data_IF_073225144975
#
_entry.id   IF_073225144975
#
_cell.length_a   1.000
_cell.length_b   1.000
_cell.length_c   1.000
_cell.angle_alpha   90.00
_cell.angle_beta   90.00
_cell.angle_gamma   90.00
#
_symmetry.space_group_name_H-M   'P 1'
#
loop_
_entity.id
_entity.type
_entity.pdbx_description
1 polymer ?
#
# COMPACT_ATOMS: atom_id res chain seq x y z
N UNK A 1 -21.51 -49.48 16.94
CA UNK A 1 -21.93 -48.32 16.02
C UNK A 1 -20.57 -47.66 16.42
N UNK A 2 -19.55 -48.29 17.17
CA UNK A 2 -17.95 -47.33 17.16
C UNK A 2 -17.08 -47.84 16.09
N UNK A 3 -17.45 -48.80 15.48
CA UNK A 3 -16.49 -49.73 14.04
C UNK A 3 -17.16 -49.03 13.00
N UNK A 4 -17.90 -48.71 13.08
CA UNK A 4 -18.72 -47.48 11.26
C UNK A 4 -17.68 -46.32 11.14
N UNK A 5 -17.60 -45.54 12.59
CA UNK A 5 -17.09 -44.22 12.65
C UNK A 5 -15.29 -44.48 12.38
N UNK A 6 -15.01 -45.63 13.12
CA UNK A 6 -13.61 -45.55 12.74
C UNK A 6 -13.01 -46.13 10.96
N UNK A 7 -13.78 -47.18 10.97
CA UNK A 7 -13.94 -46.90 8.86
C UNK A 7 -13.88 -45.73 8.28
N UNK A 8 -14.90 -44.85 8.71
CA UNK A 8 -15.31 -43.41 7.86
C UNK A 8 -13.75 -42.65 7.75
N UNK A 9 -13.43 -42.33 9.20
CA UNK A 9 -12.27 -41.68 9.30
C UNK A 9 -11.12 -42.41 8.77
N UNK A 10 -10.96 -43.85 8.70
CA UNK A 10 -9.59 -44.28 8.04
C UNK A 10 -9.83 -43.81 6.80
N UNK A 11 -10.76 -44.44 6.18
CA UNK A 11 -11.54 -43.46 4.45
C UNK A 11 -10.85 -42.01 3.87
N UNK A 12 -11.26 -41.23 4.98
CA UNK A 12 -10.97 -39.95 4.96
C UNK A 12 -9.54 -39.71 5.07
N UNK A 13 -8.45 -40.26 5.82
CA UNK A 13 -7.41 -40.33 5.74
C UNK A 13 -6.26 -40.75 4.41
N UNK A 14 -7.06 -41.95 4.11
CA UNK A 14 -6.42 -42.42 2.90
C UNK A 14 -6.86 -41.74 1.68
N UNK A 15 -7.41 -41.09 1.67
CA UNK A 15 -8.25 -40.12 0.26
C UNK A 15 -7.26 -38.55 0.26
N UNK A 16 -6.45 -38.11 1.58
CA UNK A 16 -5.30 -37.53 1.77
C UNK A 16 -3.99 -37.34 1.54
N UNK A 17 -3.56 -38.79 1.39
CA UNK A 17 -2.52 -39.42 0.71
C UNK A 17 -2.47 -39.76 -0.30
N UNK A 18 -3.42 -39.77 -1.06
CA UNK A 18 -2.59 -40.31 -2.45
C UNK A 18 -4.01 -39.83 -3.29
N UNK A 19 -3.49 -38.35 -4.06
CA UNK A 19 -4.02 -37.74 -5.08
C UNK A 19 -2.33 -36.79 -5.83
N UNK A 20 -2.19 -37.81 -6.77
CA UNK A 20 -1.00 -36.81 -7.45
C UNK A 20 -1.99 -35.79 -8.63
N UNK A 21 -1.66 -34.55 -8.60
CA UNK A 21 -2.31 -33.91 -9.53
C UNK A 21 -1.59 -32.85 -9.79
N UNK A 22 -1.14 -32.63 -11.03
CA UNK A 22 -0.68 -31.81 -12.16
C UNK A 22 -1.82 -30.38 -11.58
N UNK A 23 -1.00 -29.36 -10.87
CA UNK A 23 -2.56 -27.98 -10.53
C UNK A 23 -0.76 -27.45 -10.60
N UNK A 24 -0.68 -26.38 -11.26
CA UNK A 24 -0.01 -25.38 -10.52
C UNK A 24 -0.64 -24.38 -9.24
N UNK A 25 0.23 -25.12 -8.37
CA UNK A 25 0.41 -23.91 -7.02
C UNK A 25 0.62 -22.67 -7.39
N UNK A 26 -0.80 -21.84 -7.70
CA UNK A 26 -0.74 -20.63 -7.92
C UNK A 26 -0.73 -20.12 -6.34
N UNK A 27 0.69 -19.43 -6.04
CA UNK A 27 1.48 -19.25 -5.16
C UNK A 27 0.06 -17.70 -4.88
N UNK A 28 -0.86 -18.15 -3.75
CA UNK A 28 -1.56 -17.02 -2.98
C UNK A 28 -0.52 -15.96 -3.00
N UNK A 29 -0.67 -14.95 -4.31
CA UNK A 29 0.08 -13.94 -3.63
C UNK A 29 -0.16 -13.42 -2.01
N UNK A 30 0.95 -13.68 -1.32
CA UNK A 30 0.65 -13.14 0.04
C UNK A 30 0.97 -11.74 -0.69
N UNK A 31 -0.03 -10.79 -0.29
CA UNK A 31 0.14 -9.10 -0.55
C UNK A 31 0.83 -8.37 0.33
N UNK A 32 1.88 -8.36 0.57
CA UNK A 32 2.95 -7.82 1.87
C UNK A 32 2.17 -6.58 1.89
N UNK A 33 2.09 -6.14 3.12
CA UNK A 33 1.76 -5.01 3.48
C UNK A 33 2.49 -3.92 3.44
N UNK A 34 2.29 -2.99 2.59
CA UNK A 34 2.67 -1.53 2.92
C UNK A 34 3.75 -1.55 4.03
N UNK A 35 4.93 -1.33 3.95
CA UNK A 35 5.98 -0.90 5.33
C UNK A 35 6.95 0.06 4.93
N UNK A 36 7.08 0.77 6.10
CA UNK A 36 8.44 1.88 5.84
C UNK A 36 9.57 1.36 6.03
N UNK A 37 10.34 1.13 4.47
CA UNK A 37 11.31 0.40 4.36
C UNK A 37 12.76 1.10 5.03
N UNK A 38 13.60 0.07 5.51
CA UNK A 38 14.81 0.64 6.05
C UNK A 38 15.52 1.43 5.22
N UNK A 39 16.12 2.61 6.00
CA UNK A 39 16.83 3.33 4.92
C UNK A 39 16.12 4.20 4.21
N UNK A 40 14.88 4.55 3.90
CA UNK A 40 14.23 5.26 3.89
C UNK A 40 14.10 6.65 4.10
N UNK A 41 13.61 7.68 3.55
CA UNK A 41 14.00 8.97 4.33
C UNK A 41 13.41 9.20 5.68
N UNK A 42 11.82 8.61 5.68
CA UNK A 42 11.41 8.79 7.08
C UNK A 42 11.97 7.54 7.83
N UNK A 43 12.28 6.59 7.53
CA UNK A 43 12.99 5.98 8.59
C UNK A 43 14.33 6.82 8.94
N UNK A 44 14.70 6.93 8.37
CA UNK A 44 16.12 7.77 8.71
C UNK A 44 16.51 9.18 9.65
N UNK A 45 14.94 9.83 9.18
CA UNK A 45 14.79 10.79 9.92
C UNK A 45 13.92 10.06 11.47
N UNK A 46 13.45 9.29 11.49
CA UNK A 46 12.94 8.97 12.79
C UNK A 46 14.13 8.27 13.85
N UNK A 47 15.51 7.76 13.30
CA UNK A 47 16.68 7.41 13.93
C UNK A 47 17.57 8.65 14.19
N UNK A 48 17.39 9.87 13.72
CA UNK A 48 17.79 11.36 14.02
C UNK A 48 17.55 11.76 14.70
N UNK A 49 15.93 12.24 14.70
CA UNK A 49 15.05 13.44 15.62
C UNK A 49 13.90 12.43 15.50
N UNK A 50 13.40 11.92 16.17
CA UNK A 50 12.23 11.23 16.12
C UNK A 50 10.94 12.41 16.35
N UNK A 51 10.93 13.53 16.70
CA UNK A 51 9.94 14.55 16.58
C UNK A 51 10.07 15.46 16.02
N UNK A 52 10.92 15.19 14.26
CA UNK A 52 11.13 15.70 13.37
C UNK A 52 10.68 14.89 12.42
N UNK A 53 10.85 13.86 12.54
CA UNK A 53 10.23 12.68 11.68
C UNK A 53 8.75 12.57 12.03
N UNK A 54 8.06 12.41 12.91
CA UNK A 54 6.85 12.95 13.48
C UNK A 54 5.88 13.93 13.11
N UNK A 55 6.33 15.26 12.92
CA UNK A 55 5.94 16.29 12.34
C UNK A 55 5.63 15.95 10.31
N UNK A 56 7.60 15.36 10.39
CA UNK A 56 7.28 14.92 8.52
C UNK A 56 6.30 13.84 8.13
N UNK A 57 6.37 12.83 9.20
CA UNK A 57 4.59 11.92 9.04
C UNK A 57 3.36 12.74 9.00
N UNK A 58 3.30 13.84 10.35
CA UNK A 58 1.65 14.58 9.86
C UNK A 58 1.79 15.71 8.29
N UNK A 59 3.10 16.29 8.30
CA UNK A 59 2.94 16.77 6.59
C UNK A 59 2.77 15.69 5.39
N UNK A 60 3.30 14.62 5.70
CA UNK A 60 3.34 13.99 4.14
C UNK A 60 1.70 13.62 4.61
N UNK A 61 1.12 13.63 5.58
CA UNK A 61 -0.41 12.65 5.35
C UNK A 61 -1.28 13.78 4.80
N UNK A 62 -0.87 15.19 5.53
CA UNK A 62 -1.60 16.41 4.93
C UNK A 62 -1.13 16.31 2.81
N UNK A 63 -0.04 15.89 2.49
CA UNK A 63 0.09 15.76 1.25
C UNK A 63 -0.47 15.23 0.48
N UNK A 64 -1.14 14.01 1.56
CA UNK A 64 -1.67 12.64 0.41
C UNK A 64 -2.90 13.06 0.66
N UNK A 65 -3.92 14.12 1.55
CA UNK A 65 -4.93 14.00 1.80
C UNK A 65 -5.37 15.45 0.29
N UNK A 66 -4.16 16.33 -0.02
CA UNK A 66 -3.64 17.14 -0.70
C UNK A 66 -3.84 16.86 -1.84
N UNK A 67 -3.26 15.23 -2.34
CA UNK A 67 -3.12 14.73 -3.46
C UNK A 67 -4.31 13.94 -3.91
N UNK A 68 -4.92 13.68 -3.03
CA UNK A 68 -6.48 13.09 -3.59
C UNK A 68 -7.60 13.73 -3.94
N UNK A 69 -7.56 15.20 -3.11
CA UNK A 69 -8.45 16.37 -3.18
C UNK A 69 -7.91 17.06 -4.59
N UNK A 70 -7.05 17.23 -5.26
CA UNK A 70 -6.51 17.58 -6.34
C UNK A 70 -6.65 16.57 -7.66
N UNK A 71 -7.10 15.82 -7.61
CA UNK A 71 -7.29 14.04 -8.44
C UNK A 71 -8.33 14.40 -9.58
N UNK A 72 -7.56 14.65 -10.68
CA UNK A 72 -9.07 14.97 -11.99
C UNK A 72 -8.37 13.56 -12.84
N UNK A 73 -7.87 12.69 -12.20
CA UNK A 73 -7.83 11.22 -13.40
C UNK A 73 -9.32 11.03 -13.93
N UNK A 74 -10.22 11.71 -12.99
CA UNK A 74 -11.90 10.92 -13.41
C UNK A 74 -12.40 11.67 -14.38
N UNK A 75 -12.02 13.16 -14.50
CA UNK A 75 -12.30 14.26 -15.58
C UNK A 75 -12.01 13.74 -16.91
N UNK A 76 -13.25 14.08 -17.50
CA UNK A 76 -13.31 14.23 -19.05
C UNK A 76 -11.88 15.11 -19.35
N UNK A 77 -11.37 15.99 -18.94
CA UNK A 77 -10.70 16.81 -19.42
C UNK A 77 -9.24 17.19 -19.38
N UNK A 78 -9.27 16.02 -18.28
CA UNK A 78 -7.65 15.44 -18.05
C UNK A 78 -6.95 15.20 -19.38
N UNK A 79 -5.59 15.76 -19.76
CA UNK A 79 -5.37 15.35 -20.52
C UNK A 79 -4.41 13.64 -20.27
N UNK A 80 -3.48 13.39 -20.77
CA UNK A 80 -2.15 11.82 -21.04
C UNK A 80 -1.42 12.51 -19.80
N UNK A 81 -0.60 13.78 -19.98
CA UNK A 81 0.47 14.58 -19.95
C UNK A 81 0.07 14.88 -18.13
N UNK A 82 -1.48 15.33 -17.64
CA UNK A 82 -1.86 15.39 -16.89
C UNK A 82 -1.87 14.62 -15.76
N UNK A 83 -2.37 13.55 -16.41
CA UNK A 83 -2.37 12.27 -15.03
C UNK A 83 -0.99 11.73 -15.03
N UNK A 84 -0.07 11.79 -15.77
CA UNK A 84 0.92 11.46 -15.78
C UNK A 84 1.88 12.18 -14.74
N UNK A 85 1.47 13.51 -14.98
CA UNK A 85 2.15 14.27 -13.75
C UNK A 85 1.56 14.08 -12.45
N UNK A 86 -0.12 13.86 -12.17
CA UNK A 86 -0.25 13.59 -10.99
C UNK A 86 0.37 12.53 -10.55
N UNK A 87 0.55 11.09 -11.41
CA UNK A 87 0.72 9.87 -11.05
C UNK A 87 2.45 9.85 -10.21
N UNK A 88 3.41 10.87 -11.41
CA UNK A 88 4.63 11.07 -10.63
C UNK A 88 4.64 12.13 -9.29
N UNK A 89 3.86 13.07 -9.14
CA UNK A 89 3.73 13.74 -8.23
C UNK A 89 3.27 12.64 -6.75
N UNK A 90 2.45 12.05 -6.98
CA UNK A 90 2.19 10.67 -6.43
C UNK A 90 3.68 10.30 -5.40
N UNK A 91 4.02 9.54 -6.49
CA UNK A 91 5.05 8.61 -6.68
C UNK A 91 6.42 9.36 -6.05
N UNK A 92 6.74 10.71 -6.39
CA UNK A 92 7.77 11.17 -5.58
C UNK A 92 7.27 11.05 -4.44
N UNK A 93 5.97 11.59 -3.62
CA UNK A 93 5.93 11.86 -1.98
C UNK A 93 5.91 10.19 -1.69
N UNK A 94 4.88 9.05 -2.20
CA UNK A 94 5.33 7.95 -1.47
C UNK A 94 6.52 7.40 -1.38
N UNK A 95 8.06 7.83 -2.45
CA UNK A 95 9.08 7.44 -2.33
C UNK A 95 10.07 7.60 -1.15
N UNK A 96 9.62 8.84 -0.17
CA UNK A 96 9.92 9.01 1.05
C UNK A 96 9.74 8.06 1.92
N UNK A 97 8.82 6.93 1.92
CA UNK A 97 8.81 5.99 3.01
C UNK A 97 9.28 4.72 2.54
N UNK A 98 10.13 4.44 1.09
CA UNK A 98 10.78 3.12 0.76
C UNK A 98 9.61 2.41 -0.02
N UNK A 99 8.23 2.35 0.54
CA UNK A 99 7.58 1.07 0.72
C UNK A 99 7.77 0.81 -0.77
N UNK A 100 8.26 -0.58 -1.48
CA UNK A 100 8.57 -1.04 -2.50
C UNK A 100 6.63 -1.13 -3.42
N UNK A 101 5.75 -1.80 -2.15
CA UNK A 101 4.36 -2.24 -3.12
C UNK A 101 3.79 -0.91 -3.45
N UNK A 102 3.33 -0.10 -2.54
CA UNK A 102 3.32 1.41 -2.88
C UNK A 102 3.84 2.00 -4.37
N UNK A 103 5.24 1.53 -4.53
CA UNK A 103 6.33 2.39 -5.86
C UNK A 103 5.12 1.37 -7.05
N UNK A 104 5.79 0.69 -7.07
CA UNK A 104 4.96 -0.86 -7.72
C UNK A 104 3.63 -0.15 -8.22
N UNK A 105 2.93 0.26 -7.40
CA UNK A 105 1.52 0.72 -7.86
C UNK A 105 1.39 1.56 -8.90
N UNK A 106 2.24 2.84 -8.29
CA UNK A 106 2.60 3.47 -8.80
C UNK A 106 2.98 3.54 -10.40
N UNK A 107 4.13 2.77 -10.75
CA UNK A 107 4.02 2.08 -11.83
C UNK A 107 3.66 1.47 -12.54
N UNK A 108 2.43 1.15 -11.79
CA UNK A 108 1.27 0.18 -12.75
C UNK A 108 0.12 0.81 -13.10
N UNK A 109 0.30 2.04 -11.94
CA UNK A 109 -0.98 3.18 -12.55
C UNK A 109 -0.43 4.33 -13.84
N UNK A 110 0.64 4.36 -13.71
CA UNK A 110 1.44 4.66 -15.05
C UNK A 110 0.92 4.00 -16.14
N UNK A 111 1.61 2.51 -16.26
CA UNK A 111 1.41 1.62 -17.06
C UNK A 111 -0.02 1.58 -17.67
N UNK A 112 -0.97 1.90 -17.01
CA UNK A 112 -2.46 2.03 -16.92
C UNK A 112 -2.89 2.91 -17.81
N UNK A 113 -2.08 4.29 -17.94
CA UNK A 113 -2.43 5.47 -18.30
C UNK A 113 -1.89 5.22 -19.93
N UNK A 114 -0.64 4.91 -20.06
CA UNK A 114 0.22 4.20 -21.38
C UNK A 114 -0.58 3.57 -21.96
N UNK A 115 -2.21 2.98 -21.51
CA UNK A 115 -3.02 1.49 -21.92
C UNK A 115 -4.05 2.47 -22.30
N UNK A 116 -4.14 3.53 -22.31
CA UNK A 116 -5.67 4.46 -22.14
C UNK A 116 -6.63 3.30 -21.49
N UNK A 117 -6.42 3.08 -20.21
CA UNK A 117 -7.37 2.81 -19.03
C UNK A 117 -8.48 3.46 -18.94
N UNK A 118 -9.39 3.45 -19.03
CA UNK A 118 -10.59 4.09 -18.38
C UNK A 118 -10.25 5.02 -17.32
N UNK A 119 -11.01 6.00 -17.25
CA UNK A 119 -11.03 7.57 -16.14
C UNK A 119 -11.22 7.22 -14.90
N UNK A 120 -12.48 6.62 -14.92
CA UNK A 120 -12.70 6.09 -13.43
C UNK A 120 -11.88 5.38 -13.27
N UNK A 121 -11.86 4.14 -13.70
CA UNK A 121 -10.72 3.07 -13.38
C UNK A 121 -9.46 3.78 -12.55
N UNK A 122 -8.91 4.47 -13.41
CA UNK A 122 -7.70 5.65 -12.99
C UNK A 122 -8.03 6.53 -11.52
N UNK A 123 -8.99 6.88 -11.80
CA UNK A 123 -9.01 8.33 -10.33
C UNK A 123 -9.52 6.90 -9.04
N UNK A 124 -9.72 5.91 -9.20
CA UNK A 124 -10.42 4.74 -8.40
C UNK A 124 -9.17 4.28 -8.31
N UNK A 125 -8.38 3.95 -8.99
CA UNK A 125 -6.68 3.10 -8.43
C UNK A 125 -5.53 4.55 -7.91
N UNK A 126 -5.43 5.61 -8.11
CA UNK A 126 -4.98 6.74 -7.81
C UNK A 126 -5.39 7.31 -6.43
N UNK A 127 -6.74 7.49 -6.25
CA UNK A 127 -7.22 6.87 -4.41
C UNK A 127 -6.79 5.80 -3.77
N UNK A 128 -6.81 4.95 -4.05
CA UNK A 128 -6.67 3.94 -3.29
C UNK A 128 -5.04 4.26 -2.74
N UNK A 129 -4.24 4.10 -3.76
CA UNK A 129 -2.70 3.90 -3.99
C UNK A 129 -2.34 5.22 -2.63
N UNK A 130 -2.95 6.28 -2.99
CA UNK A 130 -2.72 7.27 -2.35
C UNK A 130 -3.38 6.97 -1.03
N UNK A 131 -4.33 6.61 -0.44
CA UNK A 131 -5.19 6.00 0.71
C UNK A 131 -4.29 5.49 1.51
N UNK A 132 -3.53 4.29 0.87
CA UNK A 132 -2.95 3.64 1.33
C UNK A 132 -1.63 3.92 1.85
N UNK A 133 -1.04 4.69 0.66
CA UNK A 133 0.20 5.53 1.56
C UNK A 133 -0.29 6.58 2.49
N UNK A 134 -1.28 7.14 2.78
CA UNK A 134 -1.76 7.98 3.89
C UNK A 134 -1.73 7.12 5.09
N UNK A 135 -2.47 6.04 5.30
CA UNK A 135 -2.57 5.03 5.83
C UNK A 135 -1.02 4.33 6.75
N UNK A 136 -0.29 4.13 5.93
CA UNK A 136 0.52 3.96 6.04
C UNK A 136 1.41 4.64 7.09
N UNK A 137 1.95 5.59 6.54
CA UNK A 137 1.55 6.75 7.43
C UNK A 137 1.31 7.31 8.67
N UNK A 138 0.18 7.52 8.55
CA UNK A 138 -0.55 7.50 9.62
C UNK A 138 -0.82 6.25 10.80
N UNK A 139 -0.06 4.88 10.70
CA UNK A 139 0.31 3.78 11.38
C UNK A 139 1.04 4.22 12.10
N UNK A 140 1.97 4.92 11.39
CA UNK A 140 3.75 4.67 11.41
C UNK A 140 3.95 5.79 12.66
N UNK A 141 3.58 7.04 12.11
CA UNK A 141 3.14 8.09 13.36
C UNK A 141 3.08 7.90 14.60
N UNK A 142 2.39 6.62 14.78
CA UNK A 142 1.79 6.59 16.40
C UNK A 142 2.60 5.57 16.62
N UNK A 143 3.90 5.80 15.88
CA UNK A 143 4.86 4.53 16.99
C UNK A 143 6.40 5.29 17.11
N UNK A 144 6.18 6.67 16.81
CA UNK A 144 7.19 8.17 16.99
C UNK A 144 6.58 8.81 18.46
N UNK A 145 7.28 9.39 18.95
CA UNK A 145 6.56 10.28 20.08
C UNK A 145 5.98 11.24 20.13
N UNK A 146 5.13 11.77 20.63
CA UNK A 146 4.29 12.64 21.19
C UNK A 146 5.48 13.97 21.40
N UNK A 147 5.30 14.49 20.64
CA UNK A 147 5.77 16.41 21.23
C UNK A 147 4.81 16.64 22.45
N UNK A 148 5.17 16.18 23.57
CA UNK A 148 4.87 16.87 24.97
C UNK A 148 5.37 18.18 25.36
N UNK A 149 6.43 18.48 24.55
CA UNK A 149 6.85 20.28 24.98
C UNK A 149 5.74 21.21 25.32
N UNK A 150 5.42 21.50 26.87
CA UNK A 150 4.60 22.12 27.00
C UNK A 150 5.63 23.55 26.77
N UNK A 151 4.78 24.96 26.03
CA UNK A 151 5.51 25.88 25.74
C UNK A 151 6.26 26.43 27.34
N UNK A 152 7.33 26.62 27.14
CA UNK A 152 7.85 26.97 28.74
C UNK A 152 7.32 28.25 28.25
N UNK A 153 6.52 29.08 29.67
CA UNK A 153 6.44 30.69 30.01
C UNK A 153 7.14 31.04 30.40
#
# INVERSE_FOLDING_TARGET
MRSLLTRLLHRLRTLQANAPAAGAVQAVKIHAQPQIESGSTLHTMAGLDPVAAAAFADAFAVEIEHAIARCTLGDANTSHAQALEQIHSLKNTISLTGSQPLLKACDQLRDDVERDASSDMLAHRFTAVATAAGLLVKRYRRTLPIDDAEPHA
#
